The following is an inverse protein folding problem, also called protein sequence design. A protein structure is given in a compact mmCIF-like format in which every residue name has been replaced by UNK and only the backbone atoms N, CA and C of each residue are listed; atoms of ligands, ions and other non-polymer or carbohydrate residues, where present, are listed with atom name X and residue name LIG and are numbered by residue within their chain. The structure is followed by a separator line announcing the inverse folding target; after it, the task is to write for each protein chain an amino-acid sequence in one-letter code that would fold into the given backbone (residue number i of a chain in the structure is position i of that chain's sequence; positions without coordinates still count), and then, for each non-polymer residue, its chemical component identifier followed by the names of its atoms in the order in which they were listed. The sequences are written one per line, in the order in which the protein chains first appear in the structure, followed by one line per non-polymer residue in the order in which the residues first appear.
data_IF_033468834087
#
_entry.id   IF_033468834087
#
_cell.length_a   1.000
_cell.length_b   1.000
_cell.length_c   1.000
_cell.angle_alpha   90.00
_cell.angle_beta   90.00
_cell.angle_gamma   90.00
#
_symmetry.space_group_name_H-M   'P 1'
#
loop_
_entity.id
_entity.type
_entity.pdbx_description
1 polymer ?
#
# COMPACT_ATOMS: atom_id res chain seq x y z
N UNK A 1 -10.39 -24.01 -39.02
CA UNK A 1 -9.96 -22.06 -39.15
C UNK A 1 -10.10 -21.98 -37.25
N UNK A 2 -9.38 -22.31 -36.21
CA UNK A 2 -9.36 -22.12 -35.37
C UNK A 2 -9.39 -20.46 -34.84
N UNK A 3 -10.91 -19.98 -34.20
CA UNK A 3 -10.87 -18.50 -34.32
C UNK A 3 -9.89 -18.12 -32.82
N UNK A 4 -8.55 -17.60 -32.58
CA UNK A 4 -7.74 -17.23 -31.31
C UNK A 4 -8.55 -16.03 -30.75
N UNK A 5 -9.51 -16.46 -29.94
CA UNK A 5 -10.06 -15.44 -28.60
C UNK A 5 -8.35 -14.84 -27.87
N UNK A 6 -8.26 -13.57 -28.23
CA UNK A 6 -7.28 -12.73 -28.14
C UNK A 6 -8.26 -12.16 -26.18
N UNK A 7 -7.80 -12.77 -25.49
CA UNK A 7 -8.23 -11.98 -24.14
C UNK A 7 -7.94 -11.07 -23.62
N UNK A 8 -8.45 -9.43 -24.30
CA UNK A 8 -7.65 -7.92 -24.23
C UNK A 8 -8.10 -8.19 -22.66
N UNK A 9 -7.46 -8.34 -22.09
CA UNK A 9 -6.78 -7.44 -20.32
C UNK A 9 -5.38 -8.15 -19.92
N UNK A 10 -4.96 -7.75 -21.07
CA UNK A 10 -3.43 -7.20 -20.84
C UNK A 10 -3.20 -6.00 -20.69
N UNK A 11 -3.06 -4.99 -18.93
CA UNK A 11 -2.58 -3.81 -19.24
C UNK A 11 -1.23 -3.75 -19.74
N UNK A 12 -1.11 -3.16 -20.58
CA UNK A 12 0.04 -2.90 -21.60
C UNK A 12 1.58 -1.90 -20.38
N UNK A 13 2.47 -2.19 -20.45
CA UNK A 13 3.37 -1.28 -19.89
C UNK A 13 3.37 -0.21 -20.20
N UNK A 14 2.70 -0.14 -21.55
CA UNK A 14 2.89 1.27 -22.32
C UNK A 14 1.26 2.31 -22.12
N UNK A 15 0.78 2.11 -21.47
CA UNK A 15 -0.42 2.73 -20.55
C UNK A 15 -0.20 3.30 -19.40
N UNK A 16 0.61 2.96 -18.05
CA UNK A 16 0.98 3.40 -17.23
C UNK A 16 1.91 4.57 -17.40
N UNK A 17 1.73 5.87 -16.24
CA UNK A 17 2.54 7.21 -16.35
C UNK A 17 3.74 6.53 -16.41
N UNK A 18 4.90 7.34 -16.60
CA UNK A 18 6.32 6.99 -17.14
C UNK A 18 6.90 6.72 -14.99
N UNK A 19 6.07 7.34 -14.49
CA UNK A 19 6.79 7.43 -13.22
C UNK A 19 5.55 5.80 -12.26
N UNK A 20 4.74 5.58 -12.45
CA UNK A 20 4.50 4.38 -12.09
C UNK A 20 5.20 3.19 -12.66
N UNK A 21 5.25 3.56 -13.68
CA UNK A 21 6.32 1.96 -14.85
C UNK A 21 7.71 1.78 -14.22
N UNK A 22 7.81 3.03 -13.50
CA UNK A 22 9.78 3.24 -13.09
C UNK A 22 9.21 2.40 -11.39
N UNK A 23 8.23 3.10 -10.37
CA UNK A 23 8.29 2.66 -9.27
C UNK A 23 7.56 1.31 -9.47
N UNK A 24 7.31 0.25 -10.02
CA UNK A 24 7.34 -1.08 -10.72
C UNK A 24 8.26 -1.48 -11.05
N UNK A 25 9.23 -1.17 -11.89
CA UNK A 25 10.23 -1.76 -12.50
C UNK A 25 11.41 -1.87 -11.01
N UNK A 26 11.16 -1.04 -9.59
CA UNK A 26 12.33 -0.68 -9.20
C UNK A 26 11.70 -1.41 -7.62
N UNK A 27 10.09 -1.31 -7.33
CA UNK A 27 9.73 -2.76 -6.66
C UNK A 27 10.06 -3.97 -6.94
N UNK A 28 9.80 -4.73 -8.16
CA UNK A 28 10.08 -5.44 -8.41
C UNK A 28 11.29 -6.14 -8.20
N UNK A 29 12.58 -5.27 -8.13
CA UNK A 29 14.18 -5.36 -7.80
C UNK A 29 14.57 -5.38 -6.39
N UNK A 30 13.39 -4.96 -5.53
CA UNK A 30 13.37 -4.92 -3.97
C UNK A 30 14.09 -3.66 -3.75
N UNK A 31 14.08 -2.67 -4.62
CA UNK A 31 14.75 -0.86 -5.18
C UNK A 31 13.53 -0.62 -4.26
N UNK A 32 13.01 -0.97 -3.07
CA UNK A 32 11.92 -0.09 -2.43
C UNK A 32 12.41 1.08 -1.77
N UNK A 33 13.33 1.42 -0.98
CA UNK A 33 13.99 3.31 -1.47
C UNK A 33 14.01 3.74 -2.24
N UNK A 34 14.50 3.22 -3.63
CA UNK A 34 14.41 4.41 -4.41
C UNK A 34 13.02 4.79 -5.21
N UNK A 35 12.24 3.33 -4.56
CA UNK A 35 10.81 3.51 -5.40
C UNK A 35 10.15 4.57 -5.00
N UNK A 36 10.21 4.17 -3.46
CA UNK A 36 9.55 5.27 -2.42
C UNK A 36 10.38 6.85 -2.38
N UNK A 37 11.64 6.89 -3.18
CA UNK A 37 12.08 8.54 -3.05
C UNK A 37 11.30 8.80 -4.55
N UNK A 38 11.18 8.39 -5.67
CA UNK A 38 10.66 8.78 -6.92
C UNK A 38 8.82 9.04 -6.46
N UNK A 39 8.26 9.00 -4.86
CA UNK A 39 6.86 9.31 -4.95
C UNK A 39 6.89 10.11 -3.89
N UNK A 40 8.26 10.82 -3.55
CA UNK A 40 8.35 11.56 -2.27
C UNK A 40 7.64 12.90 -2.55
N UNK A 41 8.12 13.85 -3.92
CA UNK A 41 7.56 14.93 -4.34
C UNK A 41 5.92 15.22 -4.36
N UNK A 42 5.34 13.72 -4.72
CA UNK A 42 4.17 13.45 -5.18
C UNK A 42 3.10 13.69 -3.41
N UNK A 43 4.10 13.16 -2.62
CA UNK A 43 3.56 12.69 -1.29
C UNK A 43 3.13 13.68 -0.41
N UNK A 44 3.82 14.94 -0.42
CA UNK A 44 3.43 15.85 0.41
C UNK A 44 1.75 16.50 0.11
N UNK A 45 1.02 16.57 -1.35
CA UNK A 45 0.13 17.01 -1.87
C UNK A 45 -1.21 16.13 -2.51
N UNK A 46 -0.49 14.71 -2.40
CA UNK A 46 -1.68 13.45 -3.25
C UNK A 46 -1.52 12.25 -1.96
N UNK A 47 -2.70 11.75 -1.57
CA UNK A 47 -3.14 11.46 -1.01
C UNK A 47 -3.15 9.86 -0.94
N UNK A 48 -2.85 9.74 -2.60
CA UNK A 48 -2.73 8.52 -3.21
C UNK A 48 -1.38 7.91 -3.25
N UNK A 49 -0.38 8.96 -3.80
CA UNK A 49 0.74 8.92 -3.51
C UNK A 49 1.88 9.03 -2.30
N UNK A 50 1.42 9.30 -1.67
CA UNK A 50 1.85 8.97 0.07
C UNK A 50 1.40 7.94 0.62
N UNK A 51 0.08 7.20 0.01
CA UNK A 51 -0.23 5.50 0.78
C UNK A 51 0.53 4.69 -0.29
N UNK A 52 1.16 5.00 -1.59
CA UNK A 52 1.55 4.29 -2.48
C UNK A 52 3.12 4.02 -1.76
N UNK A 53 3.87 5.19 -1.28
CA UNK A 53 4.86 5.48 -0.60
C UNK A 53 5.11 4.74 0.50
N UNK A 54 4.29 4.56 1.36
CA UNK A 54 3.64 3.97 2.81
C UNK A 54 3.91 2.67 2.48
N UNK A 55 2.85 1.39 1.42
CA UNK A 55 3.05 0.53 1.16
C UNK A 55 4.49 -0.19 0.50
N UNK A 56 5.03 0.65 -0.42
CA UNK A 56 6.41 0.67 -0.54
C UNK A 56 7.49 -0.06 0.90
N UNK A 57 7.34 1.15 1.47
CA UNK A 57 8.46 1.15 3.12
C UNK A 57 7.47 -0.02 3.87
N UNK A 58 5.95 -0.16 3.86
CA UNK A 58 5.46 -1.28 4.69
C UNK A 58 6.43 -2.64 4.34
N UNK A 59 6.30 -2.53 2.81
CA UNK A 59 6.81 -4.08 2.27
C UNK A 59 8.69 -4.28 2.46
N UNK A 60 9.43 -3.07 2.23
CA UNK A 60 10.49 -3.06 3.08
C UNK A 60 10.59 -3.95 3.78
N UNK A 61 9.80 -3.34 5.18
CA UNK A 61 9.94 -3.53 6.49
C UNK A 61 9.85 -5.39 6.42
N UNK A 62 8.60 -5.75 5.98
CA UNK A 62 8.68 -7.11 5.69
C UNK A 62 9.26 -7.79 5.39
N UNK A 63 10.02 -7.84 4.29
CA UNK A 63 11.25 -8.55 3.65
C UNK A 63 12.68 -8.39 4.61
N UNK A 64 12.96 -7.11 4.95
CA UNK A 64 13.91 -6.82 5.69
C UNK A 64 14.00 -6.78 6.99
N UNK A 65 13.12 -6.79 7.53
CA UNK A 65 12.73 -6.37 9.14
C UNK A 65 13.25 -4.92 9.68
N UNK A 66 13.96 -4.33 8.78
CA UNK A 66 14.38 -2.65 8.77
C UNK A 66 13.50 -1.49 8.39
N UNK A 67 13.53 -0.38 8.67
CA UNK A 67 13.37 0.83 8.21
C UNK A 67 11.83 1.20 8.75
N UNK A 68 11.57 0.83 9.60
CA UNK A 68 9.80 0.91 10.17
C UNK A 68 9.92 2.23 10.94
N UNK A 69 10.96 3.34 11.42
CA UNK A 69 10.30 4.54 11.79
C UNK A 69 9.89 5.56 10.15
N UNK A 70 11.19 4.78 9.28
CA UNK A 70 10.82 5.49 8.14
C UNK A 70 9.05 5.28 7.35
N UNK A 71 9.05 3.56 7.44
CA UNK A 71 7.37 3.67 7.64
C UNK A 71 6.15 4.05 8.08
N UNK A 72 6.57 4.18 9.15
CA UNK A 72 5.43 4.78 10.04
C UNK A 72 5.64 6.12 9.91
N UNK A 73 6.81 6.91 9.68
CA UNK A 73 6.32 8.15 9.46
C UNK A 73 5.63 8.74 7.82
N UNK A 74 6.16 7.74 6.90
CA UNK A 74 5.43 7.88 5.66
C UNK A 74 3.82 7.71 5.73
N UNK A 75 3.69 6.51 6.53
CA UNK A 75 1.96 6.66 6.94
C UNK A 75 1.32 7.76 7.86
N UNK A 76 1.99 8.44 8.98
CA UNK A 76 1.62 9.22 9.71
C UNK A 76 1.17 10.50 8.58
N UNK A 77 2.46 11.00 7.34
CA UNK A 77 1.91 11.62 6.58
C UNK A 77 0.76 11.34 6.00
N UNK A 78 0.85 10.02 5.22
CA UNK A 78 -0.75 9.44 4.15
C UNK A 78 -1.86 9.73 5.20
N UNK A 79 -2.00 9.58 6.73
CA UNK A 79 -3.11 9.55 7.30
C UNK A 79 -3.67 10.94 7.62
N UNK A 80 -2.44 11.97 7.59
CA UNK A 80 -2.81 13.46 7.56
C UNK A 80 -3.21 13.98 6.74
N UNK A 81 -3.12 13.54 5.05
CA UNK A 81 -3.82 13.88 3.96
C UNK A 81 -4.31 13.18 3.66
N UNK A 82 -5.58 12.51 3.93
CA UNK A 82 -6.42 11.29 3.75
C UNK A 82 -7.77 12.14 4.39
N UNK A 83 -8.45 12.54 3.80
CA UNK A 83 -9.60 13.58 3.54
C UNK A 83 -11.49 12.59 3.01
N UNK A 84 -11.01 11.94 2.36
CA UNK A 84 -12.57 11.33 2.08
C UNK A 84 -12.14 9.53 2.77
N UNK A 85 -13.37 8.95 2.49
CA UNK A 85 -13.41 7.66 3.13
C UNK A 85 -12.53 6.44 3.02
N UNK A 86 -12.33 6.87 1.41
CA UNK A 86 -11.36 5.79 0.42
C UNK A 86 -10.46 5.97 1.09
N UNK A 87 -9.92 6.93 1.20
CA UNK A 87 -8.11 7.56 1.49
C UNK A 87 -8.19 7.33 3.05
N UNK A 88 -9.04 7.62 3.94
CA UNK A 88 -8.68 7.22 5.49
C UNK A 88 -8.67 5.42 5.57
N UNK A 89 -9.74 4.50 4.76
CA UNK A 89 -10.09 3.65 4.36
C UNK A 89 -8.59 2.78 4.27
N UNK A 90 -7.98 3.18 2.56
CA UNK A 90 -7.03 3.02 2.63
C UNK A 90 -5.80 3.45 3.66
N UNK A 91 -5.34 4.34 4.28
CA UNK A 91 -4.68 4.64 4.89
C UNK A 91 -4.77 3.66 6.21
N UNK A 92 -5.99 3.12 6.95
CA UNK A 92 -6.58 2.66 8.03
C UNK A 92 -6.31 0.77 7.31
N UNK A 93 -6.01 0.66 6.62
CA UNK A 93 -5.73 -0.56 5.62
C UNK A 93 -4.34 -0.72 6.16
N UNK A 94 -3.30 -0.22 5.78
CA UNK A 94 -2.04 0.08 5.58
C UNK A 94 -1.67 0.35 7.00
N UNK A 95 -2.08 1.05 8.32
CA UNK A 95 -1.62 0.60 9.34
C UNK A 95 -2.36 -0.48 10.09
N UNK A 96 -3.14 -1.11 9.94
CA UNK A 96 -3.24 -2.52 10.10
C UNK A 96 -2.30 -3.42 9.64
N UNK A 97 -2.38 -3.14 8.43
CA UNK A 97 -1.13 -4.13 7.96
C UNK A 97 0.58 -3.94 8.44
N UNK A 98 0.84 -2.46 8.65
CA UNK A 98 2.25 -2.53 9.68
C UNK A 98 2.15 -3.04 10.94
N UNK A 99 1.48 -2.77 11.25
CA UNK A 99 1.29 -3.39 12.87
C UNK A 99 1.18 -4.65 13.01
N UNK A 100 0.68 -5.56 11.99
CA UNK A 100 0.50 -6.81 12.05
C UNK A 100 1.96 -7.53 11.36
N UNK A 101 2.81 -6.68 10.36
CA UNK A 101 3.68 -6.38 10.10
C UNK A 101 5.17 -7.02 11.34
N UNK A 102 4.89 -5.62 12.41
CA UNK A 102 5.42 -5.70 13.47
C UNK A 102 5.57 -6.62 14.24
N UNK A 103 4.49 -7.25 14.46
CA UNK A 103 4.11 -8.47 15.60
C UNK A 103 4.52 -9.92 15.00
N UNK A 104 3.97 -9.83 13.91
CA UNK A 104 4.71 -10.81 13.27
C UNK A 104 6.37 -11.38 12.66
N UNK A 105 6.71 -10.20 12.66
CA UNK A 105 8.64 -10.20 13.28
C UNK A 105 8.96 -10.08 14.20
N UNK A 106 8.32 -10.38 15.25
CA UNK A 106 8.98 -9.98 16.76
C UNK A 106 9.59 -8.22 16.91
N UNK A 107 8.98 -7.49 16.72
CA UNK A 107 9.49 -6.52 16.62
C UNK A 107 8.78 -5.20 17.94
N UNK A 108 7.32 -5.70 17.74
CA UNK A 108 6.83 -4.99 18.57
C UNK A 108 5.29 -5.57 18.61
N UNK A 109 4.56 -6.29 19.62
CA UNK A 109 3.17 -7.16 19.69
C UNK A 109 2.47 -5.56 19.53
N UNK A 110 1.51 -5.63 18.50
CA UNK A 110 0.88 -4.48 17.70
C UNK A 110 -0.59 -5.29 17.38
N UNK A 111 -0.50 -6.61 17.96
CA UNK A 111 -2.09 -7.31 17.58
C UNK A 111 -3.54 -6.30 16.94
N UNK A 112 -3.85 -6.18 18.75
CA UNK A 112 -4.80 -5.10 19.05
C UNK A 112 -4.85 -4.04 17.68
N UNK A 113 -3.72 -3.32 17.61
CA UNK A 113 -3.96 -2.10 16.76
C UNK A 113 -3.93 -2.66 15.10
N UNK A 114 -3.21 -3.88 15.02
CA UNK A 114 -3.73 -4.22 13.73
C UNK A 114 -5.18 -4.66 13.21
N UNK A 115 -5.52 -5.20 14.26
CA UNK A 115 -7.02 -5.60 14.62
C UNK A 115 -8.63 -3.80 14.32
N UNK A 116 -7.74 -3.05 15.16
CA UNK A 116 -8.92 -1.78 14.98
C UNK A 116 -8.27 -1.08 13.82
N UNK A 117 -7.14 -1.21 13.42
CA UNK A 117 -7.13 -0.15 11.89
C UNK A 117 -8.00 -0.90 10.84
N UNK A 118 -8.23 -2.17 10.76
CA UNK A 118 -8.35 -3.27 9.86
C UNK A 118 -9.97 -3.14 10.01
N UNK A 119 -10.79 -3.15 11.23
CA UNK A 119 -11.90 -3.28 11.59
C UNK A 119 -12.52 -1.47 10.72
N UNK A 120 -11.50 -0.41 10.89
CA UNK A 120 -11.74 0.44 11.19
C UNK A 120 -11.75 0.78 9.42
N UNK A 121 -10.83 0.44 8.43
CA UNK A 121 -10.62 0.12 7.33
C UNK A 121 -11.97 -0.42 6.67
N UNK A 122 -12.56 -1.50 7.25
CA UNK A 122 -13.89 -2.13 6.77
C UNK A 122 -14.91 -1.24 6.98
N UNK A 123 -14.97 -0.37 7.50
CA UNK A 123 -16.15 0.32 7.89
C UNK A 123 -15.91 2.02 6.93
N UNK A 124 -14.99 2.19 6.68
CA UNK A 124 -14.75 2.80 5.78
C UNK A 124 -15.01 2.49 4.15
N UNK A 125 -13.90 1.54 3.87
CA UNK A 125 -14.11 1.32 2.80
C UNK A 125 -15.88 0.85 1.99
N UNK A 126 -16.44 1.08 1.23
CA UNK A 126 -17.32 0.87 0.51
C UNK A 126 -17.32 -0.59 -0.58
N UNK A 127 -17.92 -2.08 -0.48
CA UNK A 127 -17.74 -3.00 -0.87
C UNK A 127 -17.22 -2.85 -2.38
N UNK A 128 -17.74 -1.92 -3.29
CA UNK A 128 -17.07 -1.63 -5.13
C UNK A 128 -15.87 -0.44 -4.78
N UNK A 129 -15.30 -0.53 -3.14
CA UNK A 129 -13.83 0.67 -3.21
C UNK A 129 -13.04 -0.34 -4.32
N UNK A 130 -12.31 0.18 -4.57
CA UNK A 130 -10.93 -0.17 -5.16
C UNK A 130 -10.24 -0.58 -4.58
N UNK A 131 -10.01 -0.16 -3.16
CA UNK A 131 -8.85 -0.39 -2.07
C UNK A 131 -9.60 -2.08 -1.81
N UNK A 132 -11.19 -2.39 -1.61
CA UNK A 132 -11.83 -2.93 -0.80
C UNK A 132 -11.02 -5.15 -1.08
N UNK A 133 -10.69 -5.17 -2.10
CA UNK A 133 -9.89 -7.08 -2.64
C UNK A 133 -8.45 -6.80 -1.44
N UNK A 134 -7.89 -5.70 -1.07
CA UNK A 134 -6.82 -5.90 -0.54
C UNK A 134 -7.03 -5.82 1.17
N UNK A 135 -7.79 -5.13 1.14
CA UNK A 135 -8.58 -4.98 2.62
C UNK A 135 -8.73 -6.49 3.21
N UNK A 136 -9.66 -6.91 2.30
CA UNK A 136 -10.07 -8.85 2.69
C UNK A 136 -9.20 -9.77 2.11
N UNK A 137 -7.73 -9.77 1.66
CA UNK A 137 -6.94 -10.50 1.97
C UNK A 137 -6.20 -10.17 3.21
N UNK A 138 -5.68 -9.38 4.05
CA UNK A 138 -4.95 -8.36 4.46
C UNK A 138 -5.95 -9.10 6.63
N UNK A 139 -7.11 -9.16 6.07
CA UNK A 139 -7.79 -9.48 7.15
C UNK A 139 -8.05 -11.01 7.43
N UNK A 140 -7.28 -11.63 6.49
CA UNK A 140 -7.25 -12.89 6.40
C UNK A 140 -6.21 -13.94 6.76
N UNK A 141 -5.09 -12.60 7.11
CA UNK A 141 -3.79 -12.84 7.51
C UNK A 141 -3.50 -12.98 9.23
#
# INVERSE_FOLDING_TARGET
MADTAMSGSGTTADDDPPLQTAVWRLRSRACWTDAAALLEPHAAGDPAAALQRTALLTERCLYTGEGWTDAEDALRSAEALARTDDERGGAACERGHLAYASTLLGVRDRADEASVALSRAAALLAPTAPGRPLLDFRRGL
#
